data_IF_461667687268
#
_entry.id   IF_461667687268
#
_cell.length_a   1.000
_cell.length_b   1.000
_cell.length_c   1.000
_cell.angle_alpha   90.00
_cell.angle_beta   90.00
_cell.angle_gamma   90.00
#
_symmetry.space_group_name_H-M   'P 1'
#
loop_
_entity.id
_entity.type
_entity.pdbx_description
1 polymer ?
#
# COMPACT_ATOMS: atom_id res chain seq x y z
N UNK A 1 4.08 9.20 17.98
CA UNK A 1 4.99 7.61 18.00
C UNK A 1 3.96 7.18 17.14
N UNK A 2 4.23 6.41 16.44
CA UNK A 2 3.76 4.63 16.03
C UNK A 2 2.94 3.71 17.05
N UNK A 3 1.91 3.62 16.85
CA UNK A 3 0.92 2.56 18.26
C UNK A 3 1.27 1.61 18.00
N UNK A 4 1.71 0.67 17.34
CA UNK A 4 1.85 -0.64 16.52
C UNK A 4 2.95 -0.68 15.38
N UNK A 5 4.53 -1.11 15.93
CA UNK A 5 5.67 -1.18 15.55
C UNK A 5 5.26 -2.44 14.64
N UNK A 6 4.38 -3.35 14.86
CA UNK A 6 4.61 -4.36 14.43
C UNK A 6 3.85 -4.44 12.94
N UNK A 7 2.81 -3.72 12.38
CA UNK A 7 1.60 -3.61 11.43
C UNK A 7 2.61 -2.69 10.75
N UNK A 8 3.34 -3.57 9.66
CA UNK A 8 4.31 -2.83 8.46
C UNK A 8 3.08 -1.32 7.26
N UNK A 9 3.31 -0.35 7.48
CA UNK A 9 2.82 0.80 7.04
C UNK A 9 3.94 0.70 4.99
N UNK A 10 3.19 0.89 4.39
CA UNK A 10 3.65 1.66 3.06
C UNK A 10 2.46 2.30 2.07
N UNK A 11 2.94 3.06 1.17
CA UNK A 11 2.32 3.76 0.36
C UNK A 11 2.49 3.25 -1.13
N UNK A 12 1.36 4.13 -1.81
CA UNK A 12 1.45 3.97 -3.03
C UNK A 12 1.81 5.40 -3.84
N UNK A 13 3.21 4.92 -4.52
CA UNK A 13 3.84 6.55 -4.86
C UNK A 13 2.80 6.62 -6.06
N UNK A 14 3.14 8.19 -5.84
CA UNK A 14 2.21 8.98 -6.85
C UNK A 14 0.90 9.14 -7.18
N UNK A 15 0.28 8.92 -5.67
CA UNK A 15 -1.13 8.33 -5.51
C UNK A 15 -1.99 9.41 -4.64
N UNK A 16 -2.82 10.45 -4.60
CA UNK A 16 -3.79 11.46 -3.97
C UNK A 16 -3.90 10.38 -2.49
N UNK A 17 -5.58 11.16 -2.44
CA UNK A 17 -6.33 11.02 -1.00
C UNK A 17 -6.71 10.11 -1.24
N UNK A 18 -6.68 9.13 -2.20
CA UNK A 18 -8.47 8.19 -2.91
C UNK A 18 -7.44 7.16 -3.22
N UNK A 19 -6.95 6.35 -2.62
CA UNK A 19 -6.57 4.54 -3.30
C UNK A 19 -7.47 4.17 -2.68
N UNK A 20 -7.63 3.04 -3.93
CA UNK A 20 -7.19 3.37 -5.53
C UNK A 20 -7.51 3.45 -6.49
N UNK A 21 -8.71 4.45 -6.00
CA UNK A 21 -8.59 5.69 -7.55
C UNK A 21 -8.10 5.97 -7.99
N UNK A 22 -7.11 6.97 -7.68
CA UNK A 22 -5.91 7.96 -7.67
C UNK A 22 -4.34 7.07 -8.53
N UNK A 23 -4.04 5.62 -8.09
CA UNK A 23 -3.25 5.04 -8.85
C UNK A 23 -3.95 3.75 -8.59
N UNK A 24 -4.58 2.74 -9.28
CA UNK A 24 -5.03 1.56 -9.22
C UNK A 24 -3.96 0.57 -9.26
N UNK A 25 -3.44 1.18 -10.50
CA UNK A 25 -2.53 -0.12 -11.01
C UNK A 25 -1.07 0.22 -10.09
N UNK A 26 -0.74 0.95 -9.44
CA UNK A 26 0.42 1.63 -8.18
C UNK A 26 -0.25 0.65 -7.20
N UNK A 27 -1.52 0.76 -6.77
CA UNK A 27 -2.20 0.01 -5.78
C UNK A 27 -2.09 -1.80 -5.99
N UNK A 28 -1.98 -2.11 -6.98
CA UNK A 28 -2.29 -3.62 -6.72
C UNK A 28 -0.55 -4.06 -7.27
N UNK A 29 0.75 -3.24 -7.89
CA UNK A 29 1.70 -3.01 -7.45
C UNK A 29 2.13 -3.60 -6.14
N UNK A 30 1.53 -2.55 -5.27
CA UNK A 30 1.81 -2.63 -3.80
C UNK A 30 1.75 -3.83 -3.36
N UNK A 31 0.31 -3.77 -3.30
CA UNK A 31 -0.73 -4.84 -2.75
C UNK A 31 0.39 -6.39 -3.38
N UNK A 32 0.85 -6.78 -4.57
CA UNK A 32 1.01 -7.73 -5.16
C UNK A 32 2.51 -8.12 -3.85
N UNK A 33 3.25 -7.25 -3.61
CA UNK A 33 4.88 -7.30 -2.47
C UNK A 33 4.09 -7.64 -1.07
N UNK A 34 2.83 -7.50 -0.68
CA UNK A 34 2.50 -7.56 0.47
C UNK A 34 1.92 -8.72 0.94
N UNK A 35 1.02 -9.54 -0.06
CA UNK A 35 0.67 -10.79 -0.05
C UNK A 35 1.57 -11.74 -0.45
N UNK A 36 1.49 -12.90 0.75
CA UNK A 36 2.41 -14.07 0.58
C UNK A 36 2.16 -14.65 -1.07
N UNK A 37 3.54 -14.95 -1.64
CA UNK A 37 3.45 -16.05 -2.34
C UNK A 37 2.54 -17.51 -2.07
N UNK A 38 1.69 -17.65 -2.91
CA UNK A 38 1.25 -19.00 -3.08
C UNK A 38 1.59 -20.08 -3.04
#
# INVERSE_FOLDING_TARGET
ARTNPAIPITCVPDAGHMIPWDNEKGFFRVLKKLLPSS
#
